data_IF_597140503732
#
_entry.id   IF_597140503732
#
_cell.length_a   1.000
_cell.length_b   1.000
_cell.length_c   1.000
_cell.angle_alpha   90.00
_cell.angle_beta   90.00
_cell.angle_gamma   90.00
#
_symmetry.space_group_name_H-M   'P 1'
#
loop_
_entity.id
_entity.type
_entity.pdbx_description
1 polymer ?
#
# COMPACT_ATOMS: atom_id res chain seq x y z
N UNK A 1 9.29 -27.12 19.67
CA UNK A 1 7.91 -27.28 20.43
C UNK A 1 6.87 -27.18 20.06
N UNK A 2 5.76 -27.89 19.78
CA UNK A 2 4.97 -28.59 18.89
C UNK A 2 3.55 -27.50 19.76
N UNK A 3 2.73 -26.82 18.45
CA UNK A 3 1.37 -26.51 18.43
C UNK A 3 1.53 -26.11 20.36
N UNK A 4 1.15 -24.95 20.13
CA UNK A 4 0.35 -24.05 21.33
C UNK A 4 -1.10 -25.85 22.36
N UNK A 5 -0.43 -26.16 23.13
CA UNK A 5 -1.39 -26.67 23.64
C UNK A 5 -2.66 -25.59 24.95
N UNK A 6 -3.61 -24.75 23.94
CA UNK A 6 -4.64 -23.95 24.75
C UNK A 6 -4.90 -24.92 25.31
N UNK A 7 -5.03 -24.63 26.77
CA UNK A 7 -6.03 -26.04 27.70
C UNK A 7 -7.60 -25.32 27.13
N UNK A 8 -8.04 -25.69 26.55
CA UNK A 8 -10.08 -25.60 26.17
C UNK A 8 -10.65 -25.79 27.06
N UNK A 9 -10.89 -24.32 27.21
CA UNK A 9 -11.80 -24.55 28.85
C UNK A 9 -13.42 -25.43 28.03
N UNK A 10 -13.55 -26.20 29.01
CA UNK A 10 -15.15 -26.86 28.40
C UNK A 10 -16.04 -25.51 28.25
N UNK A 11 -16.41 -25.99 26.86
CA UNK A 11 -17.38 -24.93 26.15
C UNK A 11 -17.32 -24.61 25.09
N UNK A 12 -16.12 -24.68 24.51
CA UNK A 12 -15.57 -24.21 22.99
C UNK A 12 -15.70 -25.30 21.86
N UNK A 13 -16.81 -25.13 20.87
CA UNK A 13 -16.90 -25.95 19.69
C UNK A 13 -15.63 -26.62 19.25
N UNK A 14 -15.23 -26.91 18.46
CA UNK A 14 -14.52 -27.82 17.47
C UNK A 14 -14.22 -27.03 16.32
N UNK A 15 -15.12 -26.46 15.57
CA UNK A 15 -15.30 -26.25 14.92
C UNK A 15 -14.08 -24.13 15.44
N UNK A 16 -14.41 -23.63 16.04
CA UNK A 16 -13.97 -22.72 16.71
C UNK A 16 -12.56 -22.78 17.70
N UNK A 17 -11.93 -23.76 17.50
CA UNK A 17 -11.08 -24.51 18.22
C UNK A 17 -9.96 -24.12 16.78
N UNK A 18 -10.81 -25.14 15.87
CA UNK A 18 -10.08 -25.49 14.49
C UNK A 18 -9.92 -24.10 13.70
N UNK A 19 -11.01 -23.04 13.55
CA UNK A 19 -10.57 -21.76 12.98
C UNK A 19 -9.28 -20.93 13.89
N UNK A 20 -9.08 -20.98 15.17
CA UNK A 20 -8.10 -20.49 15.88
C UNK A 20 -6.95 -20.87 15.54
N UNK A 21 -7.14 -22.15 15.52
CA UNK A 21 -5.86 -22.95 15.17
C UNK A 21 -5.27 -22.79 13.83
N UNK A 22 -6.24 -22.27 12.92
CA UNK A 22 -6.11 -21.97 11.35
C UNK A 22 -5.62 -20.95 11.09
N UNK A 23 -5.85 -19.63 12.32
CA UNK A 23 -5.70 -18.42 12.27
C UNK A 23 -4.67 -18.38 12.20
N UNK A 24 -3.09 -18.82 12.64
CA UNK A 24 -1.91 -19.36 12.97
C UNK A 24 -1.33 -19.17 11.17
N UNK A 25 -2.16 -19.43 10.69
CA UNK A 25 -1.45 -20.13 9.46
C UNK A 25 -1.32 -19.10 8.11
N UNK A 26 -0.28 -18.13 7.74
CA UNK A 26 -0.50 -17.57 6.56
C UNK A 26 -0.81 -17.53 5.52
N UNK A 27 -2.05 -17.29 5.15
CA UNK A 27 -2.85 -18.29 3.87
C UNK A 27 -2.58 -18.03 3.04
N UNK A 28 -1.64 -16.08 2.62
CA UNK A 28 -1.15 -15.69 1.20
C UNK A 28 0.03 -15.77 1.20
N UNK A 29 0.47 -17.30 2.02
CA UNK A 29 1.96 -17.09 1.55
C UNK A 29 2.13 -18.70 0.16
N UNK A 30 1.19 -18.51 -1.07
CA UNK A 30 1.53 -19.32 -1.96
C UNK A 30 2.37 -18.25 -2.77
N UNK A 31 2.68 -18.91 -3.66
CA UNK A 31 4.24 -18.10 -4.82
C UNK A 31 2.43 -18.13 -6.45
N UNK A 32 2.76 -17.22 -7.41
CA UNK A 32 2.30 -17.23 -8.30
C UNK A 32 3.93 -17.47 -9.54
N UNK A 33 3.51 -18.85 -10.02
CA UNK A 33 4.62 -19.29 -10.89
C UNK A 33 4.31 -18.29 -12.40
N UNK A 34 4.70 -17.01 -12.08
CA UNK A 34 5.05 -16.54 -13.31
C UNK A 34 5.91 -16.26 -13.86
N UNK A 35 6.54 -16.55 -15.05
CA UNK A 35 7.83 -15.52 -15.74
C UNK A 35 8.02 -13.96 -15.64
N UNK A 36 9.29 -13.59 -15.13
CA UNK A 36 9.06 -12.48 -14.57
C UNK A 36 10.28 -12.01 -14.81
N UNK A 37 10.52 -10.43 -15.36
CA UNK A 37 12.18 -10.06 -16.13
C UNK A 37 12.16 -8.85 -15.10
N UNK A 38 13.96 -8.95 -14.38
CA UNK A 38 14.21 -8.16 -13.12
C UNK A 38 14.69 -7.46 -14.10
N UNK A 39 15.12 -6.33 -13.49
CA UNK A 39 16.49 -5.07 -13.67
C UNK A 39 17.70 -5.61 -13.06
N UNK A 40 18.79 -5.41 -13.49
CA UNK A 40 20.03 -5.62 -12.68
C UNK A 40 19.99 -5.37 -11.24
N UNK A 41 20.57 -6.26 -10.19
CA UNK A 41 20.22 -6.08 -8.91
C UNK A 41 21.31 -5.08 -8.91
N UNK A 42 20.63 -4.40 -6.96
CA UNK A 42 22.00 -3.35 -6.74
C UNK A 42 21.64 -1.97 -7.07
N UNK A 43 21.33 -0.91 -6.41
CA UNK A 43 20.90 0.35 -6.75
C UNK A 43 22.30 1.24 -7.23
N UNK A 44 21.73 2.28 -8.33
CA UNK A 44 22.64 2.90 -8.96
C UNK A 44 21.79 3.79 -9.47
N UNK A 45 22.49 4.95 -10.12
CA UNK A 45 21.97 5.72 -11.10
C UNK A 45 21.40 5.38 -12.40
N UNK A 46 22.23 4.45 -12.95
CA UNK A 46 21.41 3.55 -13.92
C UNK A 46 20.22 2.82 -13.68
N UNK A 47 20.24 2.04 -12.66
CA UNK A 47 19.03 1.55 -12.16
C UNK A 47 17.56 2.44 -12.40
N UNK A 48 17.91 3.58 -11.45
CA UNK A 48 17.08 5.02 -11.76
C UNK A 48 16.66 5.23 -12.74
N UNK A 49 17.24 5.02 -13.84
CA UNK A 49 17.07 5.75 -15.17
C UNK A 49 16.19 4.30 -15.53
N UNK A 50 17.10 3.44 -15.75
CA UNK A 50 16.25 2.29 -16.47
C UNK A 50 14.39 1.87 -15.66
N UNK A 51 14.66 1.95 -14.38
CA UNK A 51 12.88 2.33 -14.06
C UNK A 51 12.20 3.73 -14.44
N UNK A 52 12.67 4.65 -14.26
CA UNK A 52 12.24 5.89 -15.42
C UNK A 52 11.71 5.82 -16.97
N UNK A 53 12.71 4.84 -17.64
CA UNK A 53 12.61 4.27 -18.95
C UNK A 53 11.81 4.08 -19.30
N UNK A 54 11.62 2.78 -18.57
CA UNK A 54 10.92 1.52 -18.16
C UNK A 54 8.73 1.96 -18.30
N UNK A 55 9.17 2.79 -17.51
CA UNK A 55 7.69 3.73 -17.27
C UNK A 55 7.51 4.80 -18.01
N UNK A 56 8.19 5.33 -19.26
CA UNK A 56 8.57 6.05 -20.19
C UNK A 56 7.87 7.84 -19.60
N UNK A 57 8.42 8.10 -18.18
CA UNK A 57 8.51 9.16 -17.19
C UNK A 57 8.91 10.37 -18.21
N UNK A 58 8.62 11.80 -18.05
CA UNK A 58 9.01 12.98 -18.07
C UNK A 58 9.96 13.47 -17.59
N UNK A 59 11.14 13.89 -18.20
CA UNK A 59 12.55 14.46 -17.94
C UNK A 59 12.17 15.03 -16.68
N UNK A 60 11.41 16.01 -15.94
CA UNK A 60 11.43 16.29 -14.72
C UNK A 60 11.28 15.32 -13.36
N UNK A 61 10.83 14.03 -14.04
CA UNK A 61 10.31 13.17 -13.34
C UNK A 61 11.51 12.36 -13.20
N UNK A 62 12.57 11.67 -13.85
CA UNK A 62 14.04 11.32 -14.06
C UNK A 62 14.74 11.98 -12.90
N UNK A 63 14.49 13.73 -13.22
CA UNK A 63 15.21 14.52 -12.21
C UNK A 63 14.97 14.22 -11.16
N UNK A 64 13.67 14.44 -10.89
CA UNK A 64 13.33 14.46 -9.16
C UNK A 64 13.85 12.86 -8.17
N UNK A 65 13.50 11.94 -9.56
CA UNK A 65 14.62 10.36 -8.71
C UNK A 65 15.82 10.76 -8.83
N UNK A 66 16.68 11.15 -9.77
CA UNK A 66 18.05 11.41 -9.73
C UNK A 66 18.34 12.05 -8.53
N UNK A 67 17.24 12.91 -8.17
CA UNK A 67 18.17 13.65 -6.81
C UNK A 67 17.65 13.28 -5.40
N UNK A 68 16.74 12.59 -5.76
CA UNK A 68 15.90 11.66 -4.41
C UNK A 68 17.43 10.45 -4.18
N UNK A 69 17.63 10.21 -4.93
CA UNK A 69 18.45 8.74 -4.94
C UNK A 69 20.03 9.29 -4.35
N UNK A 70 20.53 10.27 -4.98
CA UNK A 70 21.51 11.27 -4.60
C UNK A 70 21.80 11.23 -2.82
N UNK A 71 20.01 12.21 -3.03
CA UNK A 71 20.14 12.43 -1.30
C UNK A 71 20.07 10.57 -0.20
N UNK A 72 19.46 10.03 -1.02
CA UNK A 72 19.37 8.94 0.30
C UNK A 72 20.85 8.41 -0.06
N UNK A 73 21.95 8.56 -0.92
CA UNK A 73 23.17 8.19 -0.29
C UNK A 73 23.68 8.80 0.52
N UNK A 74 23.59 9.88 0.59
CA UNK A 74 24.18 10.50 2.22
C UNK A 74 23.09 10.60 3.56
N UNK A 75 22.15 10.08 3.04
CA UNK A 75 21.13 9.78 4.67
C UNK A 75 21.72 8.79 5.47
N UNK A 76 21.81 9.11 7.06
CA UNK A 76 21.75 7.67 7.50
C UNK A 76 20.84 6.92 8.05
N UNK A 77 20.85 5.54 8.41
CA UNK A 77 19.79 4.40 8.67
C UNK A 77 18.81 5.41 10.05
N UNK A 78 17.61 5.12 10.07
CA UNK A 78 17.09 5.88 11.43
C UNK A 78 17.60 4.79 12.47
N UNK A 79 18.10 5.23 13.67
CA UNK A 79 18.37 4.53 15.07
C UNK A 79 17.23 4.82 16.04
N UNK A 80 16.53 5.52 15.56
CA UNK A 80 15.55 5.74 16.93
C UNK A 80 14.49 4.78 17.01
N UNK A 81 14.26 3.83 16.21
CA UNK A 81 13.44 3.25 16.38
C UNK A 81 13.10 1.74 17.26
N UNK A 82 12.20 0.92 18.13
CA UNK A 82 12.56 -0.10 18.62
C UNK A 82 12.62 -1.30 18.03
N UNK A 83 13.36 -1.71 17.22
CA UNK A 83 13.42 -2.53 16.34
C UNK A 83 14.74 -2.57 16.39
N UNK A 84 15.10 -4.08 16.45
CA UNK A 84 16.43 -5.05 16.29
C UNK A 84 16.01 -5.30 14.46
N UNK A 85 16.72 -4.48 13.88
CA UNK A 85 16.98 -4.54 12.10
C UNK A 85 18.00 -5.33 11.39
N UNK A 86 18.16 -6.21 11.15
CA UNK A 86 19.65 -7.06 10.33
C UNK A 86 19.73 -6.01 9.68
N UNK A 87 21.05 -5.81 9.04
CA UNK A 87 21.50 -4.82 8.10
C UNK A 87 21.04 -5.40 6.75
N UNK A 88 20.20 -4.25 6.47
CA UNK A 88 19.97 -4.17 4.48
C UNK A 88 20.57 -3.84 3.76
N UNK A 89 21.18 -5.72 3.05
CA UNK A 89 22.09 -4.93 1.94
C UNK A 89 21.24 -4.52 0.88
N UNK A 90 21.14 -3.13 0.54
CA UNK A 90 20.58 -2.46 -1.03
C UNK A 90 21.08 -3.03 -2.02
N UNK A 91 22.51 -3.64 -2.14
CA UNK A 91 23.03 -4.52 -3.52
C UNK A 91 22.49 -5.89 -3.89
N UNK A 92 21.84 -6.14 -2.96
CA UNK A 92 21.51 -7.73 -3.28
C UNK A 92 20.00 -7.81 -3.54
N UNK A 93 19.41 -6.74 -3.99
CA UNK A 93 17.54 -6.56 -4.12
C UNK A 93 17.35 -5.83 -5.48
N UNK A 94 16.60 -6.31 -6.01
CA UNK A 94 16.18 -5.73 -7.25
C UNK A 94 15.21 -4.82 -6.89
N UNK A 95 15.12 -4.14 -7.66
CA UNK A 95 14.27 -2.17 -7.64
C UNK A 95 13.39 -2.25 -8.72
N UNK A 96 12.98 -3.56 -9.70
CA UNK A 96 12.62 -3.15 -10.32
C UNK A 96 12.23 -4.63 -11.02
N UNK A 97 10.86 -5.51 -10.81
CA UNK A 97 10.87 -6.84 -11.75
C UNK A 97 8.75 -6.40 -12.60
N UNK A 98 8.73 -7.45 -13.24
CA UNK A 98 7.20 -7.38 -14.08
C UNK A 98 7.20 -8.51 -14.31
N UNK A 99 5.94 -9.50 -14.25
CA UNK A 99 5.79 -10.44 -15.42
C UNK A 99 5.72 -10.05 -16.92
N UNK A 100 6.65 -11.51 -17.33
CA UNK A 100 6.30 -11.34 -18.79
C UNK A 100 5.59 -11.30 -19.78
N UNK A 101 4.08 -11.62 -19.46
CA UNK A 101 3.51 -12.11 -20.26
C UNK A 101 2.65 -10.86 -20.50
N UNK A 102 2.64 -9.85 -19.89
CA UNK A 102 1.95 -8.21 -20.31
C UNK A 102 2.22 -7.63 -21.63
N UNK A 103 2.83 -8.85 -22.12
CA UNK A 103 3.11 -8.06 -23.33
C UNK A 103 1.94 -7.77 -24.61
N UNK A 104 0.74 -8.86 -24.53
CA UNK A 104 0.02 -8.69 -25.17
C UNK A 104 -1.37 -8.95 -24.59
N UNK A 105 -2.48 -8.24 -24.97
CA UNK A 105 -3.56 -8.28 -24.42
C UNK A 105 -4.87 -9.31 -25.03
N UNK A 106 -5.08 -10.30 -23.50
CA UNK A 106 -5.44 -11.60 -24.47
C UNK A 106 -7.07 -11.35 -24.38
N UNK A 107 -7.64 -12.35 -25.45
CA UNK A 107 -8.86 -12.06 -26.37
C UNK A 107 -10.37 -12.33 -25.11
N UNK A 108 -9.17 -13.91 -24.10
CA UNK A 108 -10.60 -14.50 -23.49
C UNK A 108 -9.91 -14.59 -22.05
N UNK A 109 -10.60 -15.34 -21.80
CA UNK A 109 -9.78 -16.03 -19.91
C UNK A 109 -8.48 -17.03 -20.11
N UNK A 110 -9.19 -18.20 -21.61
CA UNK A 110 -8.49 -18.81 -21.58
C UNK A 110 -7.08 -18.47 -22.15
N UNK A 111 -7.23 -17.43 -22.83
CA UNK A 111 -5.60 -16.75 -23.18
C UNK A 111 -4.68 -16.67 -22.19
N UNK A 112 -5.06 -15.88 -21.17
CA UNK A 112 -4.81 -15.56 -19.48
C UNK A 112 -4.07 -16.88 -19.02
N UNK A 113 -2.48 -16.45 -18.20
CA UNK A 113 -2.35 -17.00 -17.56
C UNK A 113 -2.96 -17.81 -16.60
N UNK A 114 -3.26 -19.11 -16.44
CA UNK A 114 -3.69 -19.90 -15.22
C UNK A 114 -3.83 -19.28 -13.99
N UNK A 115 -2.38 -19.48 -13.52
CA UNK A 115 -1.97 -19.42 -12.29
C UNK A 115 -1.82 -17.43 -12.23
N UNK A 116 -2.23 -16.58 -12.51
CA UNK A 116 -2.47 -15.28 -12.46
C UNK A 116 -4.28 -14.89 -12.05
N UNK A 117 -4.76 -15.93 -12.76
CA UNK A 117 -6.17 -16.17 -12.11
C UNK A 117 -6.50 -17.12 -11.30
N UNK A 118 -5.90 -17.70 -10.99
CA UNK A 118 -5.87 -18.90 -9.72
C UNK A 118 -5.26 -17.40 -8.14
N UNK A 119 -4.41 -16.88 -8.75
CA UNK A 119 -3.90 -15.84 -7.76
C UNK A 119 -4.80 -14.37 -7.71
N UNK A 120 -5.66 -14.19 -8.15
CA UNK A 120 -6.73 -13.38 -8.38
C UNK A 120 -7.86 -14.09 -7.50
N UNK A 121 -8.30 -15.48 -7.65
CA UNK A 121 -9.20 -16.37 -6.98
C UNK A 121 -9.05 -16.25 -5.51
N UNK A 122 -8.05 -17.13 -5.07
CA UNK A 122 -7.03 -16.74 -4.19
C UNK A 122 -7.10 -15.33 -3.04
N UNK A 123 -7.14 -14.29 -3.72
CA UNK A 123 -7.16 -12.74 -3.41
C UNK A 123 -8.94 -12.49 -3.32
N UNK A 124 -9.36 -13.15 -3.80
CA UNK A 124 -11.01 -12.82 -3.40
C UNK A 124 -11.20 -11.82 -4.51
N UNK A 125 -10.51 -11.59 -5.54
CA UNK A 125 -11.19 -10.87 -6.44
C UNK A 125 -12.22 -11.62 -7.53
N UNK A 126 -13.38 -10.37 -7.66
CA UNK A 126 -14.48 -11.37 -8.42
C UNK A 126 -14.43 -11.73 -9.74
N UNK A 127 -15.12 -12.31 -10.38
CA UNK A 127 -14.42 -12.95 -12.18
C UNK A 127 -14.41 -12.16 -13.09
N UNK A 128 -15.17 -11.05 -12.76
CA UNK A 128 -15.61 -9.86 -13.53
C UNK A 128 -13.97 -9.15 -13.73
N UNK A 129 -14.21 -8.65 -12.11
CA UNK A 129 -12.77 -7.68 -12.24
C UNK A 129 -11.27 -8.71 -12.47
N UNK A 130 -11.20 -9.88 -12.15
CA UNK A 130 -10.44 -10.96 -12.75
C UNK A 130 -9.98 -10.80 -14.27
N UNK A 131 -11.15 -10.90 -14.79
CA UNK A 131 -10.98 -10.56 -16.51
C UNK A 131 -10.08 -8.74 -16.78
N UNK A 132 -11.26 -8.16 -16.18
CA UNK A 132 -10.61 -6.72 -16.25
C UNK A 132 -9.46 -6.18 -16.10
N UNK A 133 -8.63 -6.82 -15.22
CA UNK A 133 -7.12 -6.79 -14.71
C UNK A 133 -6.41 -7.82 -15.32
N UNK A 134 -6.87 -9.01 -16.14
CA UNK A 134 -5.95 -9.59 -16.85
C UNK A 134 -5.95 -9.24 -18.15
N UNK A 135 -6.88 -8.18 -18.61
CA UNK A 135 -6.60 -7.38 -19.54
C UNK A 135 -7.17 -7.66 -20.58
N UNK A 136 -8.45 -8.68 -20.41
CA UNK A 136 -8.96 -9.72 -21.56
C UNK A 136 -10.38 -8.18 -22.72
N UNK A 137 -9.90 -8.06 -23.71
CA UNK A 137 -10.63 -7.76 -24.58
C UNK A 137 -12.16 -7.18 -24.57
N UNK A 138 -13.07 -6.43 -23.84
CA UNK A 138 -14.08 -6.30 -23.85
C UNK A 138 -14.84 -6.56 -22.41
N UNK A 139 -13.98 -7.24 -21.45
CA UNK A 139 -14.51 -7.18 -20.27
C UNK A 139 -15.13 -6.37 -19.07
N UNK A 140 -14.76 -4.94 -19.63
CA UNK A 140 -15.71 -3.57 -19.15
C UNK A 140 -16.67 -3.74 -19.57
N UNK A 141 -17.22 -4.23 -20.23
CA UNK A 141 -18.52 -3.89 -21.01
C UNK A 141 -19.31 -4.96 -20.61
N UNK A 142 -19.04 -6.13 -20.16
CA UNK A 142 -19.65 -7.30 -19.09
C UNK A 142 -20.43 -6.64 -17.65
N UNK A 143 -21.90 -6.99 -17.81
CA UNK A 143 -22.65 -6.65 -16.40
C UNK A 143 -22.24 -7.71 -15.13
N UNK A 144 -22.11 -6.78 -14.53
CA UNK A 144 -21.57 -6.67 -12.93
C UNK A 144 -22.60 -8.31 -12.85
N UNK A 145 -21.64 -8.99 -12.23
CA UNK A 145 -22.27 -10.43 -11.72
C UNK A 145 -23.37 -10.23 -10.78
N UNK A 146 -24.69 -10.54 -10.75
CA UNK A 146 -25.52 -10.97 -10.15
C UNK A 146 -25.18 -11.77 -9.27
N UNK A 147 -24.94 -11.43 -8.25
CA UNK A 147 -24.84 -12.59 -7.16
C UNK A 147 -24.21 -11.48 -5.40
N UNK A 148 -23.71 -10.44 -5.33
CA UNK A 148 -23.09 -10.16 -4.05
C UNK A 148 -24.59 -9.39 -3.54
N UNK A 149 -25.28 -10.11 -3.06
CA UNK A 149 -26.19 -9.24 -1.87
C UNK A 149 -26.21 -8.13 -1.30
N UNK A 150 -26.64 -7.32 -2.34
CA UNK A 150 -26.52 -5.92 -1.20
C UNK A 150 -24.85 -5.37 -1.48
N UNK A 151 -24.03 -5.51 -2.43
CA UNK A 151 -22.73 -5.32 -2.41
C UNK A 151 -22.40 -3.96 -3.04
N UNK A 152 -21.91 -3.11 -2.33
CA UNK A 152 -21.25 -1.76 -2.74
C UNK A 152 -20.56 -2.07 -3.79
N UNK A 153 -20.36 -1.23 -5.14
CA UNK A 153 -19.43 -1.37 -5.95
C UNK A 153 -18.16 -0.97 -5.52
N UNK A 154 -16.78 -1.55 -5.81
CA UNK A 154 -15.77 -1.77 -5.55
C UNK A 154 -14.64 -1.70 -6.66
N UNK A 155 -14.00 0.04 -6.89
CA UNK A 155 -13.24 -0.06 -7.78
C UNK A 155 -11.78 -0.76 -7.59
N UNK A 156 -11.34 -1.35 -8.47
CA UNK A 156 -10.18 -1.82 -7.45
C UNK A 156 -8.87 -2.22 -8.95
N UNK A 157 -8.17 -1.35 -8.19
CA UNK A 157 -6.41 -1.45 -9.06
C UNK A 157 -5.95 -2.87 -8.48
N UNK A 158 -4.79 -3.53 -9.34
CA UNK A 158 -4.36 -4.21 -8.59
C UNK A 158 -2.48 -4.36 -9.38
N UNK A 159 -1.68 -4.21 -8.40
CA UNK A 159 -0.57 -4.26 -8.44
C UNK A 159 0.54 -5.42 -7.99
N UNK A 160 1.33 -5.67 -8.95
CA UNK A 160 2.31 -7.03 -8.94
C UNK A 160 4.03 -6.94 -9.25
N UNK A 161 4.52 -6.93 -8.17
CA UNK A 161 5.87 -6.04 -7.88
C UNK A 161 5.59 -4.68 -8.36
N UNK A 162 6.47 -4.26 -9.66
CA UNK A 162 6.90 -3.05 -9.79
C UNK A 162 5.93 -2.69 -10.88
N UNK A 163 4.77 -3.26 -11.17
CA UNK A 163 3.69 -3.26 -12.52
C UNK A 163 1.99 -3.03 -11.99
N UNK A 164 1.40 -1.86 -11.87
CA UNK A 164 0.24 -1.75 -12.20
C UNK A 164 -1.04 -3.14 -13.08
N UNK A 165 -1.25 -3.90 -12.83
CA UNK A 165 -1.96 -5.07 -13.97
C UNK A 165 -3.03 -4.78 -14.40
N UNK A 166 -3.82 -3.82 -13.94
CA UNK A 166 -5.18 -2.74 -14.73
C UNK A 166 -6.03 -2.13 -13.48
N UNK A 167 -6.82 -1.46 -13.83
CA UNK A 167 -7.74 -0.85 -12.42
C UNK A 167 -9.14 -0.81 -12.94
N UNK A 168 -10.16 -1.47 -12.63
CA UNK A 168 -11.49 -1.59 -13.25
C UNK A 168 -12.45 -0.14 -12.72
N UNK A 169 -13.55 -0.06 -13.75
CA UNK A 169 -14.68 1.58 -13.23
C UNK A 169 -13.80 2.63 -13.87
N UNK A 170 -12.89 2.60 -14.67
CA UNK A 170 -12.27 4.31 -15.04
C UNK A 170 -13.28 4.64 -15.45
N UNK A 171 -14.50 4.11 -16.79
CA UNK A 171 -15.27 4.69 -17.45
C UNK A 171 -16.32 5.13 -16.49
N UNK A 172 -16.52 4.58 -15.52
CA UNK A 172 -18.09 4.70 -14.74
C UNK A 172 -17.42 6.10 -13.74
N UNK A 173 -15.93 6.03 -13.17
CA UNK A 173 -15.68 7.07 -12.40
C UNK A 173 -15.42 8.73 -13.00
N UNK A 174 -14.88 8.46 -14.44
CA UNK A 174 -14.70 9.07 -15.15
C UNK A 174 -15.60 10.14 -15.47
N UNK A 175 -17.02 9.40 -15.56
CA UNK A 175 -18.36 10.25 -15.71
C UNK A 175 -18.46 11.60 -14.31
N UNK A 176 -18.06 11.15 -13.84
CA UNK A 176 -18.15 11.80 -12.25
C UNK A 176 -16.91 12.73 -12.02
N UNK A 177 -15.96 12.45 -13.22
CA UNK A 177 -14.55 13.44 -13.26
C UNK A 177 -13.60 12.83 -12.14
N UNK A 178 -14.07 11.78 -11.66
CA UNK A 178 -12.92 11.09 -10.82
C UNK A 178 -12.08 10.42 -11.74
N UNK A 179 -10.75 10.85 -11.31
CA UNK A 179 -9.98 9.82 -11.62
C UNK A 179 -9.19 8.63 -10.49
N UNK A 180 -8.97 7.46 -11.17
CA UNK A 180 -8.68 6.55 -10.32
C UNK A 180 -7.75 5.55 -11.23
N UNK A 181 -6.22 5.61 -11.40
CA UNK A 181 -5.60 4.90 -12.22
C UNK A 181 -4.24 4.32 -11.25
N UNK A 182 -3.16 4.10 -11.91
CA UNK A 182 -1.63 3.99 -11.57
C UNK A 182 -0.72 5.14 -11.58
N UNK A 183 0.23 5.44 -10.74
CA UNK A 183 0.51 6.71 -10.48
C UNK A 183 1.94 6.69 -12.02
N UNK A 184 1.80 5.76 -12.80
CA UNK A 184 2.31 5.42 -13.72
C UNK A 184 1.76 5.88 -15.31
N UNK A 185 0.25 6.04 -14.97
CA UNK A 185 -0.59 6.12 -16.07
C UNK A 185 -0.84 7.60 -16.22
N UNK A 186 -1.13 8.15 -14.23
CA UNK A 186 -1.13 9.32 -13.97
C UNK A 186 0.21 10.66 -14.56
N UNK A 187 1.11 10.13 -14.99
CA UNK A 187 2.72 10.82 -15.21
C UNK A 187 2.47 10.98 -16.49
N UNK A 188 1.54 10.47 -17.43
CA UNK A 188 1.26 10.33 -18.80
C UNK A 188 0.31 11.23 -18.51
N UNK A 189 -1.26 11.19 -18.64
CA UNK A 189 -2.24 11.21 -18.38
C UNK A 189 -2.63 12.95 -17.85
N UNK A 190 -2.42 12.69 -16.45
CA UNK A 190 -2.40 13.92 -15.96
C UNK A 190 -1.15 14.52 -15.28
N UNK A 191 0.00 14.68 -15.98
CA UNK A 191 1.07 15.22 -15.40
C UNK A 191 1.81 16.42 -14.27
N UNK A 192 0.27 17.52 -14.87
CA UNK A 192 0.54 18.97 -14.10
C UNK A 192 -0.43 18.58 -12.50
N UNK A 193 -1.17 17.52 -12.99
CA UNK A 193 -1.55 17.19 -11.33
C UNK A 193 -0.70 16.44 -10.30
N UNK A 194 -0.05 15.56 -10.78
CA UNK A 194 1.08 14.80 -10.47
C UNK A 194 2.23 15.88 -9.93
N UNK A 195 2.27 16.67 -11.13
CA UNK A 195 3.59 17.74 -10.79
C UNK A 195 3.57 18.46 -9.97
N UNK A 196 2.33 18.90 -9.70
CA UNK A 196 1.33 19.86 -8.47
C UNK A 196 1.56 19.23 -7.02
N UNK A 197 1.25 17.73 -7.22
CA UNK A 197 0.57 17.24 -5.64
C UNK A 197 1.86 16.74 -5.12
N UNK A 198 2.95 15.78 -6.14
CA UNK A 198 3.84 14.70 -6.06
C UNK A 198 4.94 15.23 -4.72
N UNK A 199 5.29 14.89 -3.62
CA UNK A 199 6.15 14.86 -2.75
C UNK A 199 5.43 16.39 -1.98
N UNK A 200 4.40 17.21 -2.06
CA UNK A 200 3.80 18.11 -1.68
C UNK A 200 3.25 17.74 0.03
N UNK A 201 3.23 16.79 0.73
CA UNK A 201 2.85 15.88 1.59
C UNK A 201 3.92 15.46 2.64
N UNK A 202 4.55 14.43 1.48
CA UNK A 202 5.97 13.85 2.08
C UNK A 202 7.15 14.11 0.95
N UNK A 203 7.68 14.85 1.36
CA UNK A 203 9.10 14.83 0.72
C UNK A 203 10.07 14.45 0.00
N UNK A 204 10.52 14.19 -1.27
CA UNK A 204 11.53 13.55 -1.35
C UNK A 204 12.88 13.26 -0.47
N UNK A 205 13.02 13.97 0.04
CA UNK A 205 14.02 13.67 1.48
C UNK A 205 13.49 13.52 3.01
N UNK A 206 12.36 12.77 3.10
CA UNK A 206 11.79 13.73 4.65
C UNK A 206 12.47 11.95 5.50
N UNK A 207 12.74 11.27 4.94
CA UNK A 207 13.63 10.14 5.88
C UNK A 207 13.83 8.82 5.05
N UNK A 208 15.30 7.88 5.29
CA UNK A 208 15.76 7.37 4.46
C UNK A 208 15.05 6.53 3.63
N UNK A 209 13.89 5.80 3.76
CA UNK A 209 13.02 5.28 3.06
C UNK A 209 12.33 5.79 2.29
N UNK A 210 11.59 6.73 2.54
CA UNK A 210 10.35 7.84 2.11
C UNK A 210 11.59 8.52 0.73
N UNK A 211 12.89 8.85 0.99
CA UNK A 211 14.22 8.57 -0.17
C UNK A 211 14.19 7.97 -0.96
N UNK A 212 14.13 6.51 0.05
CA UNK A 212 14.55 5.65 -1.55
C UNK A 212 13.33 5.15 -2.12
N UNK A 213 12.28 4.99 -1.85
CA UNK A 213 10.92 5.24 -2.55
C UNK A 213 10.94 6.37 -3.70
N UNK A 214 11.06 7.71 -3.21
CA UNK A 214 11.14 8.94 -4.24
C UNK A 214 12.35 8.47 -5.30
N UNK A 215 13.31 7.30 -5.32
CA UNK A 215 14.18 7.45 -5.81
C UNK A 215 13.79 6.37 -7.09
N UNK A 216 13.35 5.13 -6.47
CA UNK A 216 12.88 4.08 -7.20
C UNK A 216 11.43 3.28 -7.13
N UNK A 217 10.37 4.34 -6.62
CA UNK A 217 9.17 3.60 -6.91
C UNK A 217 8.63 3.69 -8.24
N UNK A 218 7.70 2.63 -8.57
CA UNK A 218 7.54 1.87 -9.46
C UNK A 218 6.16 1.94 -10.11
N UNK A 219 5.63 1.53 -9.30
CA UNK A 219 4.04 2.20 -9.43
C UNK A 219 3.00 2.38 -8.09
N UNK A 220 1.94 2.35 -7.96
CA UNK A 220 1.05 3.23 -6.92
C UNK A 220 -0.50 3.65 -7.54
N UNK A 221 -1.16 4.15 -6.71
CA UNK A 221 -2.41 4.78 -7.05
C UNK A 221 -2.43 5.63 -6.82
N UNK A 222 -2.77 6.60 -8.17
CA UNK A 222 -3.29 8.05 -8.34
C UNK A 222 -4.78 8.21 -8.15
N UNK A 223 -5.05 8.70 -7.19
CA UNK A 223 -6.44 9.49 -7.05
C UNK A 223 -6.81 11.29 -7.11
N UNK A 224 -7.55 10.97 -8.07
CA UNK A 224 -8.42 12.63 -8.00
C UNK A 224 -9.87 12.74 -7.75
N UNK A 225 -10.37 13.46 -6.90
CA UNK A 225 -11.99 13.36 -6.47
C UNK A 225 -12.24 14.80 -6.93
N UNK A 226 -12.88 15.48 -7.46
CA UNK A 226 -13.12 16.82 -8.42
C UNK A 226 -13.74 17.49 -7.39
N UNK A 227 -14.30 19.06 -7.05
CA UNK A 227 -14.60 19.84 -6.07
C UNK A 227 -16.46 19.43 -6.33
N UNK A 228 -16.82 19.35 -4.90
CA UNK A 228 -18.22 18.85 -4.75
C UNK A 228 -18.37 17.06 -5.37
N UNK A 229 -17.83 16.86 -5.71
CA UNK A 229 -17.89 15.17 -5.72
C UNK A 229 -17.82 14.46 -4.48
N UNK A 230 -18.92 13.74 -4.27
CA UNK A 230 -19.00 12.55 -3.86
C UNK A 230 -18.70 11.00 -4.66
N UNK A 231 -17.47 10.54 -4.60
CA UNK A 231 -16.75 9.24 -5.37
C UNK A 231 -18.11 8.09 -5.03
N UNK A 232 -18.80 8.08 -6.03
CA UNK A 232 -19.76 6.78 -6.63
C UNK A 232 -19.97 5.67 -5.85
N UNK A 233 -18.53 4.88 -5.27
CA UNK A 233 -18.01 3.93 -5.06
C UNK A 233 -17.20 4.07 -4.17
N UNK A 234 -16.38 2.76 -3.68
CA UNK A 234 -15.46 2.78 -2.64
C UNK A 234 -14.27 2.20 -3.87
N UNK A 235 -12.76 2.71 -3.80
CA UNK A 235 -11.86 2.35 -4.62
C UNK A 235 -11.28 1.79 -3.38
N UNK A 236 -10.12 0.73 -4.20
CA UNK A 236 -9.66 -0.73 -3.65
C UNK A 236 -8.06 -0.55 -4.59
N UNK A 237 -6.80 -0.67 -3.91
CA UNK A 237 -6.14 -1.32 -4.52
C UNK A 237 -5.18 -2.22 -3.45
N UNK A 238 -4.80 -3.26 -3.87
CA UNK A 238 -4.10 -4.23 -4.14
C UNK A 238 -2.67 -5.02 -4.27
N UNK A 239 -1.65 -4.92 -3.39
CA UNK A 239 -0.11 -4.90 -3.70
C UNK A 239 0.14 -6.38 -3.31
N UNK A 240 1.15 -6.78 -4.46
CA UNK A 240 1.20 -8.39 -4.33
C UNK A 240 2.91 -8.21 -4.50
N UNK A 241 3.49 -8.41 -3.88
CA UNK A 241 5.05 -9.02 -3.67
C UNK A 241 4.67 -10.39 -4.83
N UNK A 242 5.57 -10.85 -5.23
CA UNK A 242 5.61 -12.28 -5.91
C UNK A 242 6.81 -12.77 -6.50
N UNK A 243 7.66 -11.97 -6.83
CA UNK A 243 9.03 -11.76 -7.17
C UNK A 243 10.01 -11.97 -6.00
N UNK A 244 10.69 -12.79 -6.10
CA UNK A 244 12.00 -13.48 -5.26
C UNK A 244 13.00 -11.92 -5.43
N UNK A 245 13.92 -11.41 -3.83
CA UNK A 245 14.30 -10.90 -3.48
C UNK A 245 14.06 -9.40 -4.73
N UNK A 246 12.74 -9.43 -4.65
CA UNK A 246 12.37 -8.08 -5.12
C UNK A 246 11.83 -7.01 -4.51
N UNK A 247 12.24 -5.87 -3.74
CA UNK A 247 11.43 -4.96 -2.79
C UNK A 247 10.44 -4.27 -3.53
N UNK A 248 9.07 -4.03 -3.01
CA UNK A 248 8.22 -3.24 -3.05
C UNK A 248 8.29 -1.72 -3.16
N UNK A 249 8.21 -1.06 -3.55
CA UNK A 249 8.30 0.92 -3.61
C UNK A 249 7.05 1.28 -4.31
N UNK A 250 5.92 1.42 -3.48
CA UNK A 250 4.91 2.11 -3.80
C UNK A 250 4.43 3.55 -2.97
N UNK A 251 4.14 3.96 -4.48
CA UNK A 251 3.93 5.52 -3.77
C UNK A 251 2.07 6.00 -4.54
N UNK A 252 1.61 6.17 -3.43
CA UNK A 252 0.01 6.64 -3.75
C UNK A 252 -0.41 8.20 -3.08
N UNK A 253 -0.85 8.62 -4.38
CA UNK A 253 -1.21 9.99 -4.27
C UNK A 253 -2.91 10.14 -4.11
N UNK A 254 -3.34 10.64 -2.83
CA UNK A 254 -4.79 10.61 -2.84
C UNK A 254 -4.84 12.33 -3.16
N UNK A 255 -6.10 12.93 -3.58
CA UNK A 255 -6.41 14.36 -3.76
C UNK A 255 -7.94 14.21 -3.33
N UNK A 256 -8.16 15.05 -2.70
CA UNK A 256 -9.70 15.15 -2.42
C UNK A 256 -10.04 16.22 -2.38
N UNK A 257 -10.44 16.91 -3.70
CA UNK A 257 -10.47 18.45 -3.86
C UNK A 257 -12.18 18.84 -2.85
N UNK A 258 -11.93 20.83 -3.53
CA UNK A 258 -12.86 21.49 -2.32
C UNK A 258 -14.30 20.69 -2.56
N UNK A 259 -15.06 20.40 -0.97
CA UNK A 259 -15.89 19.47 -1.04
C UNK A 259 -16.63 17.70 -1.29
N UNK A 260 -15.53 17.30 -1.57
CA UNK A 260 -15.38 15.97 -2.33
C UNK A 260 -15.41 14.94 -0.92
N UNK A 261 -15.89 13.98 -1.48
CA UNK A 261 -15.45 12.79 -0.51
C UNK A 261 -14.90 11.41 -1.32
N UNK A 262 -14.37 10.83 -0.56
CA UNK A 262 -13.68 9.36 -1.07
C UNK A 262 -13.30 8.41 0.24
N UNK A 263 -13.50 7.29 -0.28
CA UNK A 263 -13.25 6.25 0.45
C UNK A 263 -12.34 5.33 -0.33
N UNK A 264 -11.14 4.98 0.32
CA UNK A 264 -9.76 3.66 -0.09
C UNK A 264 -9.21 3.23 0.76
N UNK A 265 -9.43 2.30 0.00
CA UNK A 265 -8.64 0.38 0.77
C UNK A 265 -7.26 0.13 -0.01
N UNK A 266 -6.45 -0.02 0.65
CA UNK A 266 -5.29 -0.54 0.37
C UNK A 266 -4.84 -1.79 1.41
N UNK A 267 -4.59 -3.38 0.30
CA UNK A 267 -4.43 -4.04 0.80
C UNK A 267 -3.23 -4.81 0.66
N UNK A 268 -2.06 -5.42 1.46
CA UNK A 268 -1.12 -5.81 0.76
C UNK A 268 -0.46 -7.46 1.38
N UNK A 269 -0.30 -7.73 0.55
CA UNK A 269 0.32 -9.56 0.53
C UNK A 269 1.24 -10.01 0.34
N UNK A 270 2.44 -10.99 0.57
CA UNK A 270 3.59 -11.08 0.26
C UNK A 270 3.03 -12.91 0.03
N UNK A 271 3.94 -13.48 -0.81
CA UNK A 271 4.29 -15.02 -0.62
C UNK A 271 5.29 -15.21 0.72
N UNK A 272 5.38 -16.75 0.72
CA UNK A 272 6.53 -17.33 2.14
C UNK A 272 7.86 -17.19 1.48
N UNK A 273 8.56 -16.88 1.95
CA UNK A 273 10.02 -16.86 1.68
C UNK A 273 11.15 -16.67 2.62
N UNK A 274 12.37 -17.77 2.71
CA UNK A 274 13.12 -17.36 3.66
C UNK A 274 13.79 -16.84 3.74
N UNK A 275 14.00 -15.61 2.44
CA UNK A 275 14.35 -14.78 2.32
C UNK A 275 13.93 -13.22 2.73
N UNK A 276 14.56 -12.18 3.59
CA UNK A 276 13.81 -11.41 3.89
C UNK A 276 13.77 -10.41 2.70
N UNK A 277 12.59 -9.42 2.36
CA UNK A 277 12.36 -8.47 1.74
C UNK A 277 11.92 -6.94 2.08
N UNK A 278 12.43 -6.18 1.18
CA UNK A 278 12.29 -4.63 1.32
C UNK A 278 10.65 -4.25 0.84
N UNK A 279 10.30 -3.62 1.87
CA UNK A 279 8.93 -3.20 1.33
C UNK A 279 8.90 -1.52 1.62
N UNK A 280 9.23 -0.97 1.31
CA UNK A 280 8.78 0.75 1.68
C UNK A 280 8.21 1.58 0.81
N UNK A 281 6.99 1.91 1.20
CA UNK A 281 6.17 2.65 0.69
C UNK A 281 5.73 4.02 1.08
N UNK A 282 5.04 4.51 0.52
CA UNK A 282 4.38 6.52 0.71
C UNK A 282 3.23 6.40 0.11
N UNK A 283 2.71 7.16 1.14
CA UNK A 283 0.88 7.46 0.98
C UNK A 283 0.79 9.26 1.17
N UNK A 284 0.60 9.68 0.25
CA UNK A 284 0.47 11.32 -0.03
C UNK A 284 -0.84 12.17 0.36
N UNK A 285 -1.75 12.24 1.46
CA UNK A 285 -3.43 12.29 1.32
C UNK A 285 -3.15 13.88 1.18
N UNK A 286 -3.99 14.96 0.03
CA UNK A 286 -4.28 15.86 0.18
C UNK A 286 -5.72 16.36 0.11
N UNK A 287 -6.35 17.23 1.39
CA UNK A 287 -7.35 17.46 0.97
C UNK A 287 -8.36 18.84 1.42
N UNK A 288 -8.79 19.07 0.58
CA UNK A 288 -9.15 20.63 0.47
C UNK A 288 -10.35 21.37 0.93
N UNK A 289 -11.03 22.31 1.00
CA UNK A 289 -12.30 22.59 2.19
C UNK A 289 -13.18 21.66 2.04
N UNK A 290 -14.05 21.71 3.06
CA UNK A 290 -14.70 20.31 3.23
C UNK A 290 -15.08 19.39 2.88
N UNK A 291 -13.55 18.97 2.47
CA UNK A 291 -13.74 17.49 1.62
C UNK A 291 -12.71 16.47 2.64
N UNK A 292 -13.44 15.17 2.78
CA UNK A 292 -13.35 14.42 3.37
C UNK A 292 -12.75 12.72 2.62
N UNK A 293 -11.93 12.26 3.69
CA UNK A 293 -11.18 11.05 2.79
C UNK A 293 -11.27 10.12 4.34
N UNK A 294 -11.51 9.29 4.02
CA UNK A 294 -12.11 7.63 4.60
C UNK A 294 -10.75 6.93 3.88
N UNK A 295 -9.68 6.79 4.30
CA UNK A 295 -8.24 5.96 4.33
C UNK A 295 -8.25 4.82 4.94
N UNK A 296 -8.42 3.54 4.57
CA UNK A 296 -8.00 2.61 5.20
C UNK A 296 -6.92 1.32 4.56
N UNK A 297 -6.21 0.67 5.45
CA UNK A 297 -5.27 -0.32 4.95
C UNK A 297 -5.15 -1.72 5.79
N UNK A 298 -4.93 -2.86 5.35
CA UNK A 298 -4.19 -3.94 5.97
C UNK A 298 -3.84 -4.59 5.65
N UNK A 299 -2.67 -4.50 6.37
CA UNK A 299 -0.81 -5.16 5.86
C UNK A 299 -0.79 -6.58 6.69
N UNK A 300 -1.09 -7.44 5.74
CA UNK A 300 -0.82 -9.15 5.80
C UNK A 300 0.24 -9.13 4.96
N UNK A 301 1.92 -8.94 5.37
CA UNK A 301 2.54 -9.63 5.19
C UNK A 301 3.14 -10.54 5.54
N UNK A 302 4.27 -11.58 5.05
CA UNK A 302 4.77 -12.93 5.38
C UNK A 302 5.30 -12.22 6.33
N UNK A 303 5.06 -12.78 7.93
CA UNK A 303 6.09 -12.76 8.82
C UNK A 303 7.52 -13.18 9.21
N UNK A 304 7.86 -13.72 8.37
CA UNK A 304 8.99 -14.78 8.82
C UNK A 304 8.50 -16.21 9.01
N UNK A 305 9.34 -17.22 9.44
CA UNK A 305 9.29 -18.53 10.34
C UNK A 305 8.88 -18.36 11.71
N UNK A 306 8.94 -19.41 12.63
CA UNK A 306 8.44 -19.20 13.81
C UNK A 306 9.80 -19.20 14.41
N UNK A 307 11.03 -19.39 13.71
CA UNK A 307 12.45 -18.86 14.35
C UNK A 307 13.10 -17.02 14.03
N UNK A 308 11.90 -16.80 13.17
CA UNK A 308 11.92 -15.22 12.94
C UNK A 308 12.94 -15.19 11.23
N UNK A 309 13.03 -16.23 10.29
CA UNK A 309 13.92 -16.69 9.32
C UNK A 309 13.09 -15.67 7.89
N UNK A 310 13.50 -15.06 7.33
CA UNK A 310 12.67 -14.23 6.06
C UNK A 310 11.38 -13.27 6.65
N UNK A 311 10.51 -13.45 5.64
CA UNK A 311 9.48 -11.80 5.98
C UNK A 311 10.00 -11.38 5.66
N UNK A 312 8.82 -9.83 5.59
CA UNK A 312 8.97 -8.87 5.12
C UNK A 312 9.23 -8.15 5.95
N UNK A 313 10.52 -6.62 5.25
CA UNK A 313 10.38 -5.48 6.23
C UNK A 313 9.80 -4.20 5.82
N UNK A 314 8.59 -3.85 6.61
CA UNK A 314 7.64 -2.89 6.18
C UNK A 314 8.13 -1.45 6.76
N UNK A 315 8.88 -0.97 6.06
CA UNK A 315 8.72 0.65 6.31
C UNK A 315 7.84 1.72 5.37
N UNK A 316 6.86 2.19 6.02
CA UNK A 316 5.72 2.79 6.02
C UNK A 316 5.93 4.15 6.23
N UNK A 317 5.64 4.88 4.75
CA UNK A 317 5.96 6.81 5.48
C UNK A 317 4.19 6.88 4.89
N UNK A 318 2.98 7.15 5.62
CA UNK A 318 2.11 8.11 4.96
C UNK A 318 1.93 9.21 6.09
N UNK A 319 1.46 10.06 4.90
CA UNK A 319 0.40 11.52 5.37
C UNK A 319 -0.62 12.11 4.36
N UNK A 320 -1.46 12.83 5.52
CA UNK A 320 -2.67 13.10 5.31
C UNK A 320 -2.03 14.91 5.42
N UNK A 321 -2.65 15.99 4.45
CA UNK A 321 -2.38 17.36 5.07
C UNK A 321 -4.12 17.58 4.64
N UNK A 322 -4.74 18.08 5.96
CA UNK A 322 -6.16 18.66 5.29
C UNK A 322 -5.81 19.77 5.43
N UNK A 323 -5.52 20.73 4.39
CA UNK A 323 -5.06 22.02 3.96
C UNK A 323 -6.27 22.62 3.92
N UNK A 324 -8.10 22.77 3.96
CA UNK A 324 -8.83 23.27 3.68
C UNK A 324 -9.20 23.40 5.14
N UNK A 325 -9.76 24.45 5.26
CA UNK A 325 -10.71 24.62 6.52
C UNK A 325 -12.15 23.38 6.75
N UNK A 326 -12.40 22.75 7.41
CA UNK A 326 -13.53 21.77 7.94
C UNK A 326 -13.21 20.47 6.80
N UNK A 327 -11.64 20.15 6.74
CA UNK A 327 -11.25 19.26 6.32
C UNK A 327 -10.86 18.33 6.64
N UNK A 328 -11.94 16.88 6.74
CA UNK A 328 -11.62 15.55 7.69
C UNK A 328 -10.55 14.71 7.00
N UNK A 329 -9.91 13.90 7.99
CA UNK A 329 -9.80 12.46 7.37
C UNK A 329 -9.96 11.33 8.79
N UNK A 330 -10.41 10.31 7.87
CA UNK A 330 -10.46 9.11 8.73
C UNK A 330 -9.57 8.03 8.80
N UNK A 331 -8.64 7.58 9.12
CA UNK A 331 -7.70 6.32 9.41
C UNK A 331 -8.09 5.03 9.88
N UNK A 332 -7.80 4.24 9.21
CA UNK A 332 -8.26 2.69 9.74
C UNK A 332 -6.44 1.87 9.13
N UNK A 333 -6.07 1.71 10.20
CA UNK A 333 -5.09 0.89 9.77
C UNK A 333 -5.02 -0.60 10.93
N UNK A 334 -4.46 -1.71 10.03
CA UNK A 334 -4.48 -2.96 10.55
C UNK A 334 -3.01 -4.06 10.09
N UNK A 335 -2.23 -4.06 11.31
CA UNK A 335 -1.26 -4.70 10.80
C UNK A 335 -1.17 -5.94 11.74
N UNK A 336 -0.67 -7.20 10.88
CA UNK A 336 -1.19 -8.31 11.77
C UNK A 336 -0.09 -9.08 10.28
N UNK A 337 0.67 -9.00 10.03
CA UNK A 337 1.97 -9.59 9.03
C UNK A 337 3.27 -8.69 9.27
N UNK A 338 4.19 -8.80 8.65
CA UNK A 338 5.73 -8.15 8.24
C UNK A 338 6.63 -9.04 9.51
N UNK A 339 7.82 -9.34 9.52
CA UNK A 339 9.07 -9.54 10.60
C UNK A 339 9.02 -8.18 11.11
N UNK A 340 9.60 -7.17 10.47
CA UNK A 340 9.74 -6.02 10.96
C UNK A 340 8.39 -4.83 10.51
N UNK A 341 8.45 -4.18 11.31
CA UNK A 341 6.96 -3.04 10.68
C UNK A 341 7.50 -1.58 11.25
N UNK A 342 8.03 -0.85 10.84
CA UNK A 342 8.21 1.00 10.86
C UNK A 342 7.37 1.59 10.28
N UNK A 343 6.26 2.06 10.65
CA UNK A 343 5.10 2.72 10.45
C UNK A 343 4.37 3.75 11.21
N UNK A 344 4.66 5.05 10.79
CA UNK A 344 4.08 6.26 11.56
C UNK A 344 3.29 7.45 10.85
N UNK A 345 2.32 6.91 10.54
CA UNK A 345 1.44 7.70 10.02
C UNK A 345 0.87 9.31 10.43
N UNK A 346 0.83 10.38 9.61
CA UNK A 346 0.91 11.19 10.33
C UNK A 346 -0.59 12.09 9.27
N UNK A 347 -1.56 13.29 10.28
CA UNK A 347 -2.20 14.23 9.88
C UNK A 347 -2.23 15.16 10.07
N UNK A 348 -1.85 16.12 9.45
CA UNK A 348 -1.71 17.76 9.42
C UNK A 348 -3.23 18.89 9.71
N UNK A 349 -3.37 19.15 10.20
CA UNK A 349 -4.38 20.03 10.30
C UNK A 349 -4.75 21.53 10.43
N UNK A 350 -4.69 21.76 9.09
CA UNK A 350 -3.98 23.20 8.51
C UNK A 350 -4.69 23.78 8.77
N UNK A 351 -6.17 23.36 8.08
CA UNK A 351 -6.98 23.90 8.04
C UNK A 351 -7.94 24.79 8.97
N UNK A 352 -9.02 25.77 9.50
CA UNK A 352 -9.53 25.75 10.59
C UNK A 352 -11.03 24.50 10.40
N UNK A 353 -11.37 24.49 11.89
CA UNK A 353 -11.78 23.41 11.94
C UNK A 353 -11.70 22.07 11.42
N UNK A 354 -10.60 21.55 11.26
CA UNK A 354 -10.30 20.29 10.62
C UNK A 354 -10.04 19.31 11.55
N UNK A 355 -10.18 18.03 10.73
CA UNK A 355 -10.33 16.85 11.90
C UNK A 355 -9.58 15.59 11.10
N UNK A 356 -8.76 14.94 12.04
CA UNK A 356 -8.62 14.15 12.05
C UNK A 356 -8.73 12.69 13.00
N UNK A 357 -9.60 11.74 12.09
CA UNK A 357 -9.46 10.34 13.35
C UNK A 357 -8.43 8.89 12.66
N UNK A 358 -7.95 8.74 14.17
CA UNK A 358 -7.06 7.65 13.64
C UNK A 358 -6.96 6.07 14.47
N UNK A 359 -7.53 5.31 14.08
CA UNK A 359 -8.00 3.84 14.31
C UNK A 359 -7.06 2.82 14.04
N UNK A 360 -6.03 2.11 14.94
CA UNK A 360 -5.27 1.29 14.90
C UNK A 360 -5.35 0.19 15.41
N UNK A 361 -5.02 -1.22 14.63
CA UNK A 361 -4.82 -2.19 15.57
C UNK A 361 -3.78 -3.00 14.96
N UNK A 362 -2.42 -3.17 15.80
CA UNK A 362 -1.24 -3.91 15.48
C UNK A 362 -1.30 -5.31 16.11
N UNK A 363 -1.00 -6.46 15.74
CA UNK A 363 -1.21 -7.34 16.14
C UNK A 363 0.14 -8.32 15.84
N UNK A 364 0.76 -8.93 16.72
CA UNK A 364 2.11 -9.19 16.23
C UNK A 364 2.45 -11.23 17.24
N UNK A 365 3.04 -11.86 16.58
CA UNK A 365 3.02 -13.01 17.15
C UNK A 365 4.72 -13.43 16.54
N UNK A 366 4.72 -14.56 17.69
CA UNK A 366 6.36 -14.99 17.13
C UNK A 366 7.36 -14.06 17.21
N UNK A 367 8.61 -13.99 16.93
CA UNK A 367 9.19 -13.04 16.57
C UNK A 367 9.22 -11.44 15.95
N UNK A 368 8.14 -11.74 15.49
CA UNK A 368 7.41 -10.06 14.72
C UNK A 368 7.24 -8.77 15.38
N UNK A 369 8.26 -7.78 14.80
CA UNK A 369 8.64 -6.50 15.17
C UNK A 369 8.10 -5.15 15.29
N UNK A 370 7.16 -4.69 15.78
CA UNK A 370 6.07 -3.89 15.57
C UNK A 370 5.98 -2.33 16.11
N UNK A 371 6.79 -1.53 15.38
CA UNK A 371 7.57 -0.19 16.07
C UNK A 371 6.03 0.77 15.20
N UNK A 372 5.31 1.00 15.89
CA UNK A 372 3.86 1.85 15.45
C UNK A 372 3.85 3.78 15.96
N UNK A 373 3.06 3.90 15.23
CA UNK A 373 2.59 5.33 15.96
C UNK A 373 1.91 6.32 15.09
N UNK A 374 1.68 7.41 15.88
CA UNK A 374 0.78 8.03 14.72
C UNK A 374 1.39 10.11 15.33
N UNK A 375 1.01 10.47 14.77
CA UNK A 375 1.12 12.40 14.64
C UNK A 375 0.24 12.73 13.93
N UNK A 376 -0.43 13.80 15.18
CA UNK A 376 -1.42 14.83 15.25
C UNK A 376 -0.62 16.10 14.77
N UNK A 377 -0.62 16.62 13.95
CA UNK A 377 -0.11 18.41 14.04
C UNK A 377 -1.38 19.36 13.74
N UNK A 378 -1.25 20.08 15.10
CA UNK A 378 -2.75 20.81 14.90
C UNK A 378 -2.02 22.11 14.69
N UNK A 379 -2.60 22.99 13.50
CA UNK A 379 -2.10 24.43 12.94
C UNK A 379 -3.16 25.37 12.95
N UNK A 380 -4.26 24.99 12.29
CA UNK A 380 -5.34 25.65 12.01
C UNK A 380 -6.33 25.82 13.68
N UNK A 381 -7.39 26.68 13.24
CA UNK A 381 -8.06 26.75 14.76
C UNK A 381 -9.25 26.05 14.88
N UNK A 382 -9.40 26.04 15.90
CA UNK A 382 -10.34 24.89 16.49
C UNK A 382 -10.33 23.59 15.97
N UNK A 383 -9.29 23.03 15.43
CA UNK A 383 -9.04 21.39 14.84
C UNK A 383 -9.14 20.75 15.91
N UNK A 384 -9.53 19.31 15.96
CA UNK A 384 -10.15 17.95 16.66
C UNK A 384 -9.23 16.85 15.80
N UNK A 385 -8.40 15.97 17.21
CA UNK A 385 -8.14 14.53 16.64
C UNK A 385 -8.55 13.57 17.49
N UNK A 386 -8.76 12.71 17.08
CA UNK A 386 -8.62 11.28 17.69
C UNK A 386 -7.55 10.48 17.71
N UNK A 387 -7.28 9.46 18.49
CA UNK A 387 -6.50 8.45 18.46
C UNK A 387 -6.99 6.98 18.67
N UNK A 388 -7.45 5.85 18.37
CA UNK A 388 -7.51 5.24 19.53
C UNK A 388 -6.63 3.84 18.55
N UNK A 389 -5.48 3.56 19.44
CA UNK A 389 -4.48 2.43 18.95
C UNK A 389 -4.62 1.25 19.92
N UNK A 390 -4.24 0.22 19.36
CA UNK A 390 -4.65 -0.99 20.21
C UNK A 390 -3.36 -2.44 19.89
N UNK A 391 -2.56 -2.86 20.13
CA UNK A 391 -1.46 -3.90 20.62
C UNK A 391 -1.70 -4.94 21.31
N UNK A 392 -1.68 -5.80 20.43
CA UNK A 392 -0.94 -7.56 21.17
C UNK A 392 -0.50 -8.07 20.62
N UNK A 393 0.19 -8.57 21.35
CA UNK A 393 1.70 -9.12 21.30
C UNK A 393 1.23 -10.87 21.83
N UNK A 394 2.07 -11.80 21.16
CA UNK A 394 1.90 -13.21 21.21
C UNK A 394 3.36 -13.59 21.42
N UNK A 395 4.13 -14.94 22.13
CA UNK A 395 5.10 -15.71 22.09
C UNK A 395 6.20 -14.74 22.50
N UNK A 396 7.25 -14.38 21.23
CA UNK A 396 8.32 -13.29 21.38
C UNK A 396 8.07 -12.07 20.57
N UNK A 397 6.83 -11.40 20.40
CA UNK A 397 7.06 -10.58 19.68
C UNK A 397 6.60 -9.28 20.59
N UNK A 398 6.77 -7.86 19.85
CA UNK A 398 7.63 -6.79 20.05
C UNK A 398 6.30 -5.81 19.40
N UNK A 399 5.64 -5.19 20.60
CA UNK A 399 4.59 -3.85 19.74
C UNK A 399 5.08 -2.78 20.32
N UNK A 400 5.52 -1.71 19.88
CA UNK A 400 5.78 -0.57 20.46
C UNK A 400 4.81 0.54 19.73
N UNK A 401 4.27 1.29 20.04
CA UNK A 401 3.40 2.79 20.08
C UNK A 401 4.01 3.67 20.39
N UNK A 402 3.48 5.12 19.50
CA UNK A 402 4.67 6.39 19.66
C UNK A 402 3.38 6.80 19.28
N UNK A 403 2.89 7.75 20.32
CA UNK A 403 1.84 9.11 19.79
C UNK A 403 2.41 10.29 19.90
N UNK A 404 2.57 11.12 19.13
CA UNK A 404 2.49 12.67 19.00
C UNK A 404 1.37 13.20 18.63
N UNK A 405 1.19 14.45 19.62
CA UNK A 405 0.00 15.50 19.23
C UNK A 405 1.11 16.66 20.13
N UNK A 406 0.96 17.74 18.55
CA UNK A 406 1.52 18.69 18.76
C UNK A 406 -0.09 19.80 18.37
N UNK A 407 0.44 20.75 19.26
CA UNK A 407 -0.23 22.29 19.08
C UNK A 407 0.29 23.39 18.62
N UNK A 408 0.07 23.70 17.64
CA UNK A 408 0.92 25.59 17.26
C UNK A 408 -0.04 26.61 17.52
#
# INVERSE_FOLDING_TARGET
>A
MTALDVDVKEGVDQETIDAVRSMGKYKYGFETEIETEYAPKGLNEDIVRLISGKKNEPEWMLEWRLAAYRRWLTQPEPDWAMLEITPIDYQEQYYYAQPASFKEKPKSLDEVDPELLRTYEKLGIPLREQMILAGVEGAENMAPADGAAGGRKVAVDAVFDSVSVGTTFKDELAKHGVIFCSISEALQEHPELVKKYLGSVIPANDNKFATLNAAVFSDGSFVYVPPGVRCPMELSTYFRINAENTGQFERTLIIADKGSYVSYLEGCTAPQRDTSQLHAAVVEIVIMEDAEVKYSTVQNWYPGDENGKGGIYNFVTKRADCRGDRAKVMWTQVETGSAVTWKYPSCILRGDDSQGEFYSIAIANNMQQADTGTKMVHLGKNTKSRIVSKGISAGRAQNTYRGLVSMH
#
